data_IF_158592306133
#
_entry.id   IF_158592306133
#
_cell.length_a   1.000
_cell.length_b   1.000
_cell.length_c   1.000
_cell.angle_alpha   90.00
_cell.angle_beta   90.00
_cell.angle_gamma   90.00
#
_symmetry.space_group_name_H-M   'P 1'
#
loop_
_entity.id
_entity.type
_entity.pdbx_description
1 polymer ?
#
# COMPACT_ATOMS: atom_id res chain seq x y z
N UNK A 1 23.75 -11.24 -9.78
CA UNK A 1 22.66 -11.25 -10.77
C UNK A 1 22.35 -12.84 -10.70
N UNK A 2 21.17 -12.22 -9.59
CA UNK A 2 19.89 -13.40 -9.56
C UNK A 2 18.57 -12.48 -8.81
N UNK A 3 18.44 -11.82 -10.01
CA UNK A 3 16.79 -11.27 -9.58
C UNK A 3 15.70 -11.69 -10.24
N UNK A 4 15.71 -12.16 -11.23
CA UNK A 4 14.47 -12.69 -12.01
C UNK A 4 13.32 -13.31 -11.03
N UNK A 5 13.84 -14.65 -11.16
CA UNK A 5 13.29 -15.27 -10.21
C UNK A 5 11.72 -14.76 -9.07
N UNK A 6 12.64 -14.17 -8.19
CA UNK A 6 11.89 -13.45 -7.07
C UNK A 6 10.62 -12.23 -7.84
N UNK A 7 10.84 -11.81 -8.77
CA UNK A 7 10.57 -10.62 -9.38
C UNK A 7 9.04 -11.27 -10.17
N UNK A 8 9.30 -12.48 -10.56
CA UNK A 8 8.38 -13.24 -11.79
C UNK A 8 7.10 -13.70 -10.64
N UNK A 9 7.65 -14.46 -9.17
CA UNK A 9 6.65 -14.70 -8.55
C UNK A 9 5.84 -13.70 -8.38
N UNK A 10 6.15 -12.63 -7.18
CA UNK A 10 5.92 -11.80 -7.43
C UNK A 10 4.79 -11.01 -8.14
N UNK A 11 5.05 -10.88 -9.58
CA UNK A 11 4.45 -10.40 -10.64
C UNK A 11 2.68 -11.52 -10.92
N UNK A 12 3.12 -12.89 -10.50
CA UNK A 12 2.19 -13.91 -10.65
C UNK A 12 1.70 -13.98 -9.30
N UNK A 13 1.38 -13.04 -8.51
CA UNK A 13 0.94 -13.72 -7.16
C UNK A 13 1.26 -14.51 -6.41
N UNK A 14 2.46 -15.03 -6.23
CA UNK A 14 2.72 -15.84 -5.69
C UNK A 14 3.86 -15.52 -4.65
N UNK A 15 3.85 -15.72 -3.45
CA UNK A 15 4.74 -15.29 -2.51
C UNK A 15 6.19 -16.33 -2.45
N UNK A 16 7.36 -15.85 -3.16
CA UNK A 16 8.46 -16.61 -3.14
C UNK A 16 8.83 -17.53 -1.56
N UNK A 17 9.35 -18.46 -2.06
CA UNK A 17 9.76 -19.33 -1.13
C UNK A 17 10.81 -18.69 0.16
N UNK A 18 11.69 -18.08 -0.40
CA UNK A 18 12.72 -16.80 1.01
C UNK A 18 11.95 -16.01 1.32
N UNK A 19 10.79 -15.59 1.47
CA UNK A 19 9.77 -14.65 2.22
C UNK A 19 8.52 -15.63 3.02
N UNK A 20 8.80 -16.90 2.64
CA UNK A 20 7.02 -17.70 3.98
C UNK A 20 7.20 -17.34 5.64
N UNK A 21 8.17 -17.16 5.76
CA UNK A 21 8.55 -16.47 7.75
C UNK A 21 9.18 -15.25 7.49
N UNK A 22 8.51 -14.31 6.40
CA UNK A 22 8.83 -12.46 6.53
C UNK A 22 7.09 -12.13 6.26
N UNK A 23 7.20 -10.52 7.42
CA UNK A 23 6.16 -9.95 7.29
C UNK A 23 5.36 -9.75 5.88
N UNK A 24 5.76 -10.41 4.85
CA UNK A 24 5.45 -10.11 3.79
C UNK A 24 4.51 -10.90 3.11
N UNK A 25 3.25 -10.16 2.80
CA UNK A 25 1.80 -11.29 1.95
C UNK A 25 1.95 -10.92 0.78
N UNK A 26 1.54 -11.53 -0.03
CA UNK A 26 0.89 -11.05 -1.11
C UNK A 26 -0.51 -11.97 -1.87
N UNK A 27 -1.06 -10.55 -1.99
CA UNK A 27 -2.50 -10.77 -2.18
C UNK A 27 -2.85 -10.09 -3.72
N UNK A 28 -3.22 -11.42 -4.46
CA UNK A 28 -3.71 -11.32 -5.74
C UNK A 28 -5.64 -10.60 -5.74
N UNK A 29 -5.47 -9.55 -5.56
CA UNK A 29 -6.81 -8.65 -5.93
C UNK A 29 -7.96 -8.91 -7.04
N UNK A 30 -8.56 -9.46 -7.58
CA UNK A 30 -9.36 -9.60 -8.74
C UNK A 30 -11.45 -8.41 -8.49
N UNK A 31 -11.88 -8.34 -9.40
CA UNK A 31 -13.32 -7.79 -9.16
C UNK A 31 -14.11 -9.13 -8.68
N UNK A 32 -14.48 -9.29 -7.38
CA UNK A 32 -15.01 -10.71 -6.40
C UNK A 32 -16.38 -10.13 -6.00
N UNK A 33 -17.44 -9.28 -5.47
CA UNK A 33 -18.67 -9.37 -5.05
C UNK A 33 -19.34 -8.11 -5.59
N UNK A 34 -20.52 -8.29 -5.51
CA UNK A 34 -21.49 -7.16 -5.23
C UNK A 34 -22.26 -6.58 -3.70
N UNK A 35 -21.99 -5.49 -3.46
CA UNK A 35 -22.39 -4.75 -2.61
C UNK A 35 -23.02 -3.13 -3.04
N UNK A 36 -23.39 -2.54 -2.11
CA UNK A 36 -23.99 -1.38 -2.12
C UNK A 36 -23.70 -0.04 -0.86
N UNK A 37 -24.00 1.02 -1.95
CA UNK A 37 -24.17 2.22 -0.38
C UNK A 37 -25.79 2.05 -0.27
N UNK A 38 -25.69 2.65 0.94
CA UNK A 38 -27.44 2.38 1.40
C UNK A 38 -27.37 3.63 1.93
N UNK A 39 -28.91 4.52 1.90
CA UNK A 39 -29.06 5.62 2.17
C UNK A 39 -29.98 5.80 3.62
N UNK A 40 -29.57 5.94 4.80
CA UNK A 40 -29.99 6.19 6.18
C UNK A 40 -31.30 7.29 6.20
N UNK A 41 -32.19 7.00 7.12
CA UNK A 41 -32.80 7.73 7.18
C UNK A 41 -32.72 8.90 7.93
N UNK A 42 -31.81 8.99 8.68
CA UNK A 42 -31.39 10.14 9.15
C UNK A 42 -30.34 11.38 8.25
N UNK A 43 -30.03 10.72 7.09
CA UNK A 43 -29.89 11.44 5.84
C UNK A 43 -28.19 11.12 6.04
N UNK A 44 -27.65 10.33 6.28
CA UNK A 44 -26.31 9.64 6.42
C UNK A 44 -26.27 8.51 5.36
N UNK A 45 -25.06 8.48 4.66
CA UNK A 45 -24.71 7.22 3.54
C UNK A 45 -24.34 6.23 4.31
N UNK A 46 -24.34 4.74 4.25
CA UNK A 46 -23.32 3.53 4.56
C UNK A 46 -22.72 3.04 3.43
N UNK A 47 -21.63 3.03 3.64
CA UNK A 47 -20.79 2.32 2.41
C UNK A 47 -20.83 0.41 2.41
N UNK A 48 -20.22 0.28 1.20
CA UNK A 48 -20.40 -1.10 1.11
C UNK A 48 -19.27 -1.65 2.66
N UNK A 49 -18.45 -1.62 3.02
CA UNK A 49 -17.46 -1.56 4.38
C UNK A 49 -17.81 -1.24 5.66
N UNK A 50 -19.71 -0.92 5.60
CA UNK A 50 -19.88 -0.42 6.74
C UNK A 50 -19.76 1.17 7.61
N UNK A 51 -19.04 1.52 6.77
CA UNK A 51 -18.71 3.28 7.42
C UNK A 51 -19.50 4.47 6.95
N UNK A 52 -19.74 5.50 7.43
CA UNK A 52 -19.97 6.04 7.52
C UNK A 52 -20.35 7.60 6.22
N UNK A 53 -21.36 7.72 5.71
CA UNK A 53 -20.53 9.08 4.74
C UNK A 53 -21.48 9.89 5.07
N UNK A 54 -21.00 11.40 4.96
CA UNK A 54 -21.68 12.67 5.26
C UNK A 54 -22.28 13.36 4.03
N UNK A 55 -23.00 14.70 4.03
CA UNK A 55 -23.07 14.98 2.68
C UNK A 55 -21.98 16.12 2.25
N UNK A 56 -21.39 15.84 1.32
CA UNK A 56 -20.28 16.91 0.68
C UNK A 56 -21.00 18.21 0.39
N UNK A 57 -21.57 17.93 -1.20
CA UNK A 57 -22.27 19.04 -1.60
C UNK A 57 -23.41 18.16 -2.16
N UNK A 58 -24.84 19.16 -3.02
CA UNK A 58 -25.72 19.16 -4.03
C UNK A 58 -25.08 19.02 -5.14
N UNK A 59 -25.41 18.91 -6.17
CA UNK A 59 -25.48 18.38 -8.13
C UNK A 59 -26.75 18.60 -8.40
N UNK A 60 -27.55 19.53 -8.87
CA UNK A 60 -28.63 19.52 -9.46
C UNK A 60 -29.72 19.25 -8.11
N UNK A 61 -30.45 17.89 -8.70
CA UNK A 61 -31.44 17.12 -7.65
C UNK A 61 -30.55 16.18 -6.95
N UNK A 62 -29.51 15.77 -7.64
CA UNK A 62 -28.54 14.80 -6.65
C UNK A 62 -27.88 15.19 -5.69
N UNK A 63 -27.93 14.49 -4.44
CA UNK A 63 -26.73 14.41 -3.28
C UNK A 63 -25.35 13.43 -3.29
N UNK A 64 -24.42 14.39 -3.24
CA UNK A 64 -22.97 13.75 -3.28
C UNK A 64 -22.39 13.61 -1.35
N UNK A 65 -22.46 12.47 -1.58
CA UNK A 65 -21.86 12.00 -0.15
C UNK A 65 -20.43 11.36 -0.43
N UNK A 66 -19.68 11.52 0.81
CA UNK A 66 -18.17 11.17 1.07
C UNK A 66 -17.69 11.25 2.19
N UNK A 67 -16.56 10.59 2.62
CA UNK A 67 -15.42 10.75 3.40
C UNK A 67 -14.35 10.44 3.65
N UNK A 68 -13.48 11.21 3.52
CA UNK A 68 -11.73 11.13 3.27
C UNK A 68 -11.29 9.98 4.23
N UNK A 69 -11.56 10.33 5.71
CA UNK A 69 -11.41 9.19 6.33
C UNK A 69 -11.40 7.94 6.51
N UNK A 70 -12.87 7.59 6.05
CA UNK A 70 -13.26 6.29 6.04
C UNK A 70 -12.59 5.98 4.86
N UNK A 71 -12.00 6.56 4.03
CA UNK A 71 -11.80 5.88 2.58
C UNK A 71 -10.12 5.68 2.53
N UNK A 72 -9.50 6.82 3.97
CA UNK A 72 -8.33 6.97 4.21
C UNK A 72 -7.81 5.20 5.20
N UNK A 73 -8.71 5.13 5.38
CA UNK A 73 -8.91 3.59 6.58
C UNK A 73 -9.26 2.32 6.05
N UNK A 74 -9.84 2.38 4.92
CA UNK A 74 -10.37 1.35 4.36
C UNK A 74 -9.60 0.16 4.71
N UNK A 75 -9.88 -0.92 4.99
CA UNK A 75 -9.35 -2.81 4.71
C UNK A 75 -9.64 -2.93 3.50
N UNK A 76 -10.85 -2.50 2.42
CA UNK A 76 -10.36 -3.13 1.34
C UNK A 76 -11.54 -1.65 0.97
N UNK A 77 -11.00 -1.34 -0.46
CA UNK A 77 -11.55 -0.06 -1.30
C UNK A 77 -12.36 -0.59 -2.37
N UNK A 78 -13.60 0.46 -2.39
CA UNK A 78 -14.39 0.35 -3.54
C UNK A 78 -14.24 0.41 -5.18
N UNK A 79 -12.81 1.31 -4.58
CA UNK A 79 -12.28 1.44 -6.10
C UNK A 79 -11.13 1.76 -6.03
N UNK A 80 -10.67 1.38 -7.58
CA UNK A 80 -9.43 1.19 -7.72
C UNK A 80 -8.11 2.28 -7.35
N UNK A 81 -9.15 3.71 -8.01
CA UNK A 81 -8.65 4.78 -7.46
C UNK A 81 -7.67 5.20 -5.99
N UNK A 82 -6.79 5.85 -6.17
CA UNK A 82 -6.10 6.64 -5.05
C UNK A 82 -7.32 7.56 -3.98
N UNK A 83 -7.77 8.08 -4.73
CA UNK A 83 -8.73 9.41 -4.60
C UNK A 83 -9.77 8.57 -3.75
N UNK A 84 -10.50 9.15 -2.22
CA UNK A 84 -11.71 8.61 -1.87
C UNK A 84 -12.52 8.63 -2.87
N UNK A 85 -13.05 7.70 -2.32
CA UNK A 85 -14.96 7.86 -3.31
C UNK A 85 -16.42 8.21 -2.96
N UNK A 86 -16.34 9.07 -4.05
CA UNK A 86 -17.99 9.96 -3.81
C UNK A 86 -18.67 9.22 -4.62
N UNK A 87 -19.99 9.35 -4.08
CA UNK A 87 -21.36 8.53 -4.26
C UNK A 87 -22.11 9.89 -4.55
N UNK A 88 -22.83 9.44 -5.44
CA UNK A 88 -24.23 10.43 -5.99
C UNK A 88 -25.39 9.43 -5.63
N UNK A 89 -26.40 10.39 -4.92
CA UNK A 89 -28.40 9.78 -4.89
C UNK A 89 -28.92 10.99 -5.43
N UNK A 90 -29.69 10.50 -6.05
CA UNK A 90 -30.82 11.13 -6.61
C UNK A 90 -31.78 10.96 -5.87
N UNK A 91 -32.91 12.09 -5.89
CA UNK A 91 -34.14 12.37 -4.96
C UNK A 91 -34.85 10.94 -4.32
N UNK A 92 -34.96 9.88 -5.36
CA UNK A 92 -35.60 8.75 -4.90
C UNK A 92 -35.10 7.23 -5.07
N UNK A 93 -33.37 7.56 -5.16
CA UNK A 93 -32.62 6.64 -4.96
C UNK A 93 -32.10 6.61 -3.21
N UNK A 94 -32.64 4.73 -2.80
CA UNK A 94 -32.33 4.73 -1.79
C UNK A 94 -30.94 4.01 -2.08
N UNK A 95 -30.27 3.18 -2.85
CA UNK A 95 -29.58 2.36 -2.64
C UNK A 95 -28.65 2.72 -3.96
N UNK A 96 -27.40 2.91 -3.63
CA UNK A 96 -26.50 2.47 -5.59
C UNK A 96 -25.35 1.50 -5.35
N UNK A 97 -25.68 0.15 -6.23
CA UNK A 97 -24.91 -0.51 -6.37
C UNK A 97 -23.27 -0.48 -6.60
N UNK A 98 -22.75 -1.11 -6.15
CA UNK A 98 -20.98 -1.01 -6.44
C UNK A 98 -20.08 -2.71 -6.64
N UNK A 99 -19.24 -2.77 -7.48
CA UNK A 99 -18.83 -3.56 -7.56
C UNK A 99 -17.55 -3.70 -6.59
N UNK A 100 -16.85 -4.09 -5.59
CA UNK A 100 -16.08 -4.58 -4.67
C UNK A 100 -14.48 -5.51 -5.74
N UNK A 101 -13.40 -5.09 -5.14
CA UNK A 101 -12.04 -5.67 -5.55
C UNK A 101 -11.62 -6.04 -4.49
N UNK A 102 -10.55 -6.80 -5.09
CA UNK A 102 -9.89 -7.45 -3.78
C UNK A 102 -10.49 -9.06 -2.56
N UNK A 103 -9.71 -8.92 -2.26
CA UNK A 103 -10.05 -10.69 -0.87
C UNK A 103 -11.15 -9.96 -0.31
N UNK A 104 -12.47 -10.49 0.14
CA UNK A 104 -13.51 -9.84 1.13
C UNK A 104 -13.05 -10.59 2.31
N UNK A 105 -12.41 -10.03 3.03
CA UNK A 105 -12.11 -10.45 4.54
C UNK A 105 -13.67 -9.97 5.28
N UNK A 106 -14.00 -9.11 5.59
CA UNK A 106 -15.36 -8.30 6.00
C UNK A 106 -16.67 -8.81 5.54
N UNK A 107 -17.42 -8.92 6.27
CA UNK A 107 -19.40 -8.88 5.59
C UNK A 107 -19.35 -7.58 5.24
N UNK A 108 -19.97 -7.31 3.70
CA UNK A 108 -19.89 -6.51 3.20
C UNK A 108 -21.25 -5.97 3.22
N UNK A 109 -21.88 -4.82 3.23
CA UNK A 109 -23.11 -4.45 2.85
C UNK A 109 -23.54 -4.85 1.89
N UNK A 110 -25.40 -5.97 2.43
CA UNK A 110 -25.77 -6.73 1.31
C UNK A 110 -26.61 -5.51 0.38
N UNK A 111 -26.84 -5.90 -0.95
CA UNK A 111 -27.69 -5.16 -1.68
C UNK A 111 -29.32 -6.02 -1.10
N UNK A 112 -30.51 -5.53 -0.33
CA UNK A 112 -31.66 -5.89 -0.43
C UNK A 112 -31.93 -6.47 -1.78
N UNK A 113 -32.82 -7.47 -1.97
CA UNK A 113 -32.89 -8.96 -3.28
C UNK A 113 -34.26 -8.19 -4.20
N UNK A 114 -34.94 -6.85 -3.77
CA UNK A 114 -36.12 -7.01 -4.40
C UNK A 114 -35.82 -5.34 -5.11
N UNK A 115 -34.54 -4.80 -5.15
CA UNK A 115 -34.51 -3.46 -5.95
C UNK A 115 -34.17 -4.20 -7.17
N UNK A 116 -34.80 -3.45 -7.96
CA UNK A 116 -33.91 -3.31 -9.79
C UNK A 116 -33.03 -3.02 -9.71
N UNK A 117 -32.17 -3.24 -10.21
CA UNK A 117 -30.21 -2.63 -10.79
C UNK A 117 -30.83 -1.73 -11.61
N UNK A 118 -30.69 -0.68 -11.63
CA UNK A 118 -30.86 0.60 -12.93
C UNK A 118 -30.44 0.12 -14.14
N UNK A 119 -31.04 0.27 -15.33
CA UNK A 119 -30.70 -0.56 -16.54
C UNK A 119 -29.48 0.71 -17.27
N UNK A 120 -29.25 1.62 -16.56
CA UNK A 120 -28.42 2.50 -17.15
C UNK A 120 -27.35 2.75 -16.11
N UNK A 121 -26.71 1.90 -15.03
CA UNK A 121 -25.75 2.26 -14.11
C UNK A 121 -24.41 2.02 -14.88
N UNK A 122 -24.20 2.20 -15.87
CA UNK A 122 -22.44 2.22 -16.64
C UNK A 122 -21.55 1.95 -15.44
N UNK A 123 -21.78 1.89 -14.10
CA UNK A 123 -20.79 1.05 -13.19
C UNK A 123 -20.68 -0.15 -13.37
N UNK A 124 -21.56 -0.99 -13.59
CA UNK A 124 -21.55 -2.24 -13.68
C UNK A 124 -21.57 -3.52 -15.03
N UNK A 125 -21.82 -2.05 -16.07
CA UNK A 125 -21.72 -2.74 -17.35
C UNK A 125 -20.72 -2.51 -18.15
N UNK A 126 -19.71 -1.82 -17.39
CA UNK A 126 -18.09 -1.01 -18.24
C UNK A 126 -17.18 -2.74 -18.38
N UNK A 127 -17.25 -3.22 -19.34
CA UNK A 127 -16.97 -4.74 -19.61
C UNK A 127 -15.04 -4.22 -19.74
N UNK A 128 -14.97 -3.22 -20.11
CA UNK A 128 -13.67 -2.52 -20.75
C UNK A 128 -12.49 -2.05 -19.51
N UNK A 129 -13.34 -2.43 -18.04
CA UNK A 129 -12.80 -1.78 -16.77
C UNK A 129 -12.52 -2.98 -16.21
N UNK A 130 -12.43 -4.71 -16.47
CA UNK A 130 -12.36 -5.25 -16.08
C UNK A 130 -9.87 -5.46 -15.86
N UNK A 131 -9.94 -4.53 -14.44
CA UNK A 131 -8.77 -4.60 -14.22
C UNK A 131 -8.10 -5.84 -14.28
N UNK A 132 -6.98 -6.14 -15.38
CA UNK A 132 -6.09 -7.75 -14.54
C UNK A 132 -5.44 -7.63 -13.31
N UNK A 133 -5.89 -8.60 -12.73
CA UNK A 133 -5.95 -9.11 -11.09
C UNK A 133 -4.64 -8.32 -10.82
N UNK A 134 -4.77 -7.65 -9.56
CA UNK A 134 -3.83 -6.77 -8.84
C UNK A 134 -2.87 -7.03 -7.97
N UNK A 135 -1.25 -7.29 -7.90
CA UNK A 135 -0.86 -7.81 -6.84
C UNK A 135 -1.04 -6.99 -6.05
N UNK A 136 -1.04 -7.44 -4.47
CA UNK A 136 -0.62 -6.20 -3.65
C UNK A 136 0.18 -6.57 -2.92
N UNK A 137 1.35 -6.01 -2.20
CA UNK A 137 2.41 -6.43 -1.21
C UNK A 137 1.76 -6.01 0.15
N UNK A 138 1.59 -6.46 0.99
CA UNK A 138 1.12 -6.37 2.41
C UNK A 138 2.08 -6.25 3.57
N UNK A 139 2.82 -5.77 3.93
CA UNK A 139 3.88 -6.03 5.02
C UNK A 139 2.95 -5.37 6.16
N UNK A 140 2.75 -7.05 7.17
CA UNK A 140 2.70 -6.82 8.58
C UNK A 140 3.35 -5.76 9.35
N UNK A 141 2.61 -5.16 10.31
CA UNK A 141 3.41 -4.31 11.26
C UNK A 141 4.10 -5.60 12.23
N UNK A 142 5.70 -5.56 12.13
CA UNK A 142 6.56 -6.33 13.88
C UNK A 142 6.59 -5.01 14.61
N UNK A 143 6.41 -4.65 15.44
CA UNK A 143 7.04 -3.28 16.06
C UNK A 143 8.67 -4.45 16.68
N UNK A 144 8.51 -5.01 17.19
CA UNK A 144 9.66 -5.71 17.29
C UNK A 144 10.72 -5.38 16.23
N UNK A 145 10.94 -6.06 15.58
CA UNK A 145 11.81 -6.04 13.94
C UNK A 145 11.67 -4.45 13.96
N UNK A 146 10.55 -3.73 13.89
CA UNK A 146 10.68 -1.94 13.49
C UNK A 146 11.74 -1.40 14.53
N UNK A 147 11.77 -1.61 16.01
CA UNK A 147 12.43 -0.86 16.84
C UNK A 147 13.92 -1.48 16.50
N UNK A 148 14.51 -3.08 16.61
CA UNK A 148 15.41 -3.66 15.67
C UNK A 148 16.11 -2.97 14.16
N UNK A 149 15.54 -2.18 13.23
CA UNK A 149 15.48 -1.65 12.48
C UNK A 149 15.86 -0.21 12.76
N UNK A 150 15.80 0.35 13.77
CA UNK A 150 15.95 1.86 14.44
C UNK A 150 17.25 1.46 14.67
N UNK A 151 17.43 0.70 15.45
CA UNK A 151 18.93 0.66 16.00
C UNK A 151 20.10 0.05 15.21
N UNK A 152 19.39 -0.34 14.51
CA UNK A 152 20.48 -1.23 13.09
C UNK A 152 21.08 -0.45 12.22
N UNK A 153 20.18 0.24 11.34
CA UNK A 153 20.04 0.77 10.07
C UNK A 153 20.15 2.58 10.67
N UNK A 154 19.71 2.85 11.60
CA UNK A 154 19.47 4.70 11.37
C UNK A 154 20.73 5.07 12.09
N UNK A 155 21.31 4.04 13.32
CA UNK A 155 22.56 4.77 13.84
C UNK A 155 23.82 5.08 12.78
N UNK A 156 23.96 3.93 11.41
CA UNK A 156 24.91 4.27 10.97
C UNK A 156 24.75 5.10 9.84
N UNK A 157 23.37 5.45 9.15
CA UNK A 157 23.03 6.46 8.18
C UNK A 157 23.37 8.10 9.18
N UNK A 158 22.82 7.73 10.47
CA UNK A 158 23.13 9.01 11.26
C UNK A 158 24.31 9.74 11.80
N UNK A 159 25.64 8.27 11.62
CA UNK A 159 26.71 8.43 12.15
C UNK A 159 27.63 9.41 10.58
N UNK A 160 27.16 8.37 9.60
CA UNK A 160 27.57 8.67 8.14
C UNK A 160 27.14 10.17 7.88
N UNK A 161 26.19 10.35 8.19
CA UNK A 161 25.73 11.58 7.53
C UNK A 161 25.72 13.14 8.37
N UNK A 162 25.88 12.60 9.57
CA UNK A 162 26.61 14.22 10.54
C UNK A 162 27.61 14.16 10.74
N UNK A 163 28.85 12.97 10.92
CA UNK A 163 29.88 12.83 11.53
C UNK A 163 30.89 12.46 10.65
N UNK A 164 30.68 11.85 9.68
CA UNK A 164 31.40 12.04 8.39
C UNK A 164 31.36 12.59 7.65
N UNK A 165 30.27 13.55 7.33
CA UNK A 165 30.33 15.10 6.42
C UNK A 165 29.44 14.84 5.13
N UNK A 166 29.18 13.67 5.42
CA UNK A 166 28.47 13.00 3.87
C UNK A 166 26.09 13.71 4.14
N UNK A 167 26.38 14.75 4.66
CA UNK A 167 25.45 15.64 4.40
C UNK A 167 24.78 16.50 3.81
N UNK A 168 25.43 16.68 2.91
CA UNK A 168 25.32 17.15 1.06
C UNK A 168 25.96 16.48 0.41
N UNK A 169 25.86 15.83 -0.71
CA UNK A 169 26.66 15.37 -1.60
C UNK A 169 27.27 16.70 -3.01
N UNK A 170 28.53 16.32 -2.83
CA UNK A 170 29.06 17.63 -4.04
C UNK A 170 28.74 17.01 -5.97
N UNK A 171 28.49 15.77 -5.85
CA UNK A 171 28.19 14.93 -7.24
C UNK A 171 27.11 15.35 -7.72
N UNK A 172 26.78 15.38 -9.06
CA UNK A 172 25.61 15.66 -9.89
C UNK A 172 25.13 14.53 -10.75
N UNK A 173 23.49 14.15 -10.21
CA UNK A 173 23.73 12.70 -11.41
C UNK A 173 24.09 11.49 -10.32
N UNK A 174 22.86 10.21 -10.77
CA UNK A 174 22.48 9.41 -9.92
C UNK A 174 24.18 8.31 -9.95
N UNK A 175 24.32 7.98 -10.79
CA UNK A 175 25.90 7.10 -10.77
C UNK A 175 26.80 7.66 -9.82
N UNK A 176 27.35 9.24 -10.30
CA UNK A 176 28.18 9.76 -9.49
C UNK A 176 28.10 9.88 -7.84
N UNK A 177 26.59 10.72 -7.92
CA UNK A 177 26.20 10.49 -6.43
C UNK A 177 25.94 9.28 -5.88
N UNK A 178 25.82 8.07 -5.69
CA UNK A 178 25.70 6.67 -5.53
C UNK A 178 27.30 6.20 -5.34
N UNK A 179 28.22 6.78 -6.26
CA UNK A 179 29.63 6.49 -5.72
C UNK A 179 30.02 7.03 -4.42
N UNK A 180 29.63 8.37 -4.46
CA UNK A 180 30.29 9.48 -3.38
C UNK A 180 29.54 8.61 -2.20
N UNK A 181 28.15 8.48 -2.24
CA UNK A 181 27.65 7.64 -0.53
C UNK A 181 28.75 6.65 -0.70
N UNK A 182 28.90 6.07 -1.86
CA UNK A 182 28.91 4.22 -1.58
C UNK A 182 30.55 4.29 -1.16
N UNK A 183 31.40 5.07 -0.93
CA UNK A 183 32.46 5.62 -0.38
C UNK A 183 32.23 6.01 0.83
N UNK A 184 31.34 6.77 1.23
CA UNK A 184 31.44 7.28 2.49
C UNK A 184 30.62 6.25 3.02
N UNK A 185 29.99 5.15 3.05
CA UNK A 185 29.57 4.05 4.19
C UNK A 185 30.64 2.45 3.69
N UNK A 186 31.33 2.67 2.48
CA UNK A 186 32.75 1.95 3.07
C UNK A 186 33.61 2.35 3.91
N UNK A 187 34.00 4.02 3.85
CA UNK A 187 35.26 4.17 4.98
C UNK A 187 34.41 3.88 6.44
N UNK A 188 32.79 3.90 6.23
CA UNK A 188 32.08 3.91 7.65
C UNK A 188 32.28 2.60 8.20
N UNK A 189 32.26 1.54 7.68
CA UNK A 189 32.01 -0.12 7.73
C UNK A 189 33.38 -0.60 7.38
N UNK A 190 34.58 -0.25 7.10
CA UNK A 190 35.72 -0.20 7.71
C UNK A 190 36.20 0.21 9.12
N UNK A 191 35.91 1.76 9.50
CA UNK A 191 35.95 2.03 10.65
C UNK A 191 35.43 1.46 11.75
N UNK A 192 34.30 0.97 11.24
CA UNK A 192 33.39 -0.22 12.02
C UNK A 192 33.83 -1.83 12.25
N UNK A 193 34.03 -2.10 11.28
CA UNK A 193 34.89 -3.05 11.43
C UNK A 193 36.15 -3.62 12.63
N UNK A 194 37.51 -2.11 12.13
CA UNK A 194 38.40 -2.20 12.82
C UNK A 194 38.14 -2.06 14.54
N UNK A 195 36.64 -1.13 14.72
CA UNK A 195 36.40 -1.11 16.24
C UNK A 195 35.93 -2.33 16.81
N UNK A 196 35.42 -3.50 16.06
CA UNK A 196 34.72 -4.42 16.76
C UNK A 196 35.51 -5.63 16.21
N UNK A 197 36.79 -6.10 15.59
CA UNK A 197 37.19 -6.99 15.11
C UNK A 197 39.03 -6.34 15.70
N UNK A 198 39.11 -5.18 15.50
CA UNK A 198 40.47 -5.00 15.57
C UNK A 198 41.28 -5.14 14.52
N UNK A 199 42.40 -4.25 14.19
CA UNK A 199 43.38 -4.17 12.72
C UNK A 199 44.14 -5.34 12.57
N UNK A 200 44.39 -6.16 13.84
CA UNK A 200 45.79 -7.52 13.55
C UNK A 200 44.91 -8.45 12.68
N UNK A 201 43.46 -8.66 13.71
CA UNK A 201 42.54 -10.07 13.40
C UNK A 201 42.42 -9.88 11.42
N UNK A 202 41.93 -8.41 11.54
CA UNK A 202 41.65 -8.20 9.89
C UNK A 202 42.68 -8.33 8.93
N UNK A 203 43.80 -7.85 9.04
CA UNK A 203 45.01 -8.51 8.47
C UNK A 203 45.41 -9.83 7.94
N UNK A 204 45.39 -10.46 9.30
CA UNK A 204 45.61 -11.81 9.31
C UNK A 204 44.32 -12.55 8.02
N UNK A 205 43.23 -12.21 8.35
CA UNK A 205 42.22 -12.53 7.24
C UNK A 205 41.89 -11.95 5.86
N UNK A 206 42.97 -11.14 5.69
CA UNK A 206 43.00 -10.85 4.15
C UNK A 206 44.65 -11.07 4.08
N UNK A 207 45.70 -12.20 4.22
CA UNK A 207 46.38 -12.86 4.35
C UNK A 207 46.10 -14.17 4.00
N UNK A 208 45.39 -14.88 4.65
CA UNK A 208 44.60 -16.34 4.41
C UNK A 208 44.50 -16.74 3.07
#
# INVERSE_FOLDING_TARGET
MPIPLESACIKAGVLPACYENSVIEVEIQGQTALSCFSLNDNGTVTCPMGNILTKKKVRGKSTIYGSKEACRQCPNRCTDSRKPKEVSFGPETKYVPVRMYGHIKHKLNSIPAEIPINPFNHTLDRKDYAAAAKVVLRIKKDTSKMKERMCLSEHPFGTVKWYHGAHYLLCKGKEKATAEIGLSFLAYNIKRAINIIGTKKLIEAMQG
#
